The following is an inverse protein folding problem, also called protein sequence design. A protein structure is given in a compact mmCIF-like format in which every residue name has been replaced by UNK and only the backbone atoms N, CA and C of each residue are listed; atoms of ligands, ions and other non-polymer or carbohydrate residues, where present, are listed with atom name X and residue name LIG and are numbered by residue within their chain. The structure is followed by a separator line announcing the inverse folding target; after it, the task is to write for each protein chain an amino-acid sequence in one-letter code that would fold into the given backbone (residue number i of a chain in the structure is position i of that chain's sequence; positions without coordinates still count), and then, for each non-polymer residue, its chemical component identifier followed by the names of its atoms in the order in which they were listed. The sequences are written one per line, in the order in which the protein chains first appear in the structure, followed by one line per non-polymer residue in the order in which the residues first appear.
data_IF_153564292247
#
_entry.id   IF_153564292247
#
_cell.length_a   1.000
_cell.length_b   1.000
_cell.length_c   1.000
_cell.angle_alpha   90.00
_cell.angle_beta   90.00
_cell.angle_gamma   90.00
#
_symmetry.space_group_name_H-M   'P 1'
#
loop_
_entity.id
_entity.type
_entity.pdbx_description
1 polymer ?
#
# COMPACT_ATOMS: atom_id res chain seq x y z
N UNK A 1 18.25 14.85 -13.55
CA UNK A 1 17.84 13.50 -13.63
C UNK A 1 16.19 12.98 -14.16
N UNK A 2 15.35 12.69 -14.79
CA UNK A 2 14.23 12.16 -14.51
C UNK A 2 13.66 11.21 -13.77
N UNK A 3 12.49 11.74 -12.41
CA UNK A 3 12.48 11.16 -11.33
C UNK A 3 11.06 10.65 -11.45
N UNK A 4 11.11 9.58 -11.88
CA UNK A 4 9.40 8.61 -11.78
C UNK A 4 8.20 9.41 -10.75
N UNK A 5 7.27 9.48 -11.46
CA UNK A 5 6.53 10.39 -9.84
C UNK A 5 4.73 9.90 -9.88
N UNK A 6 4.67 9.13 -8.75
CA UNK A 6 2.97 8.81 -8.82
C UNK A 6 2.23 9.97 -8.53
N UNK A 7 1.27 9.98 -9.57
CA UNK A 7 0.37 11.33 -9.52
C UNK A 7 -0.75 11.31 -7.56
N UNK A 8 -0.72 12.86 -7.78
CA UNK A 8 -1.82 12.88 -6.41
C UNK A 8 -2.47 11.65 -5.93
N UNK A 9 -3.35 11.70 -6.83
CA UNK A 9 -4.59 10.09 -6.27
C UNK A 9 -3.84 9.42 -7.05
N UNK A 10 -3.54 8.18 -6.44
CA UNK A 10 -3.52 6.79 -7.40
C UNK A 10 -4.34 5.75 -6.70
N UNK A 11 -4.79 4.55 -7.29
CA UNK A 11 -5.52 3.65 -7.08
C UNK A 11 -4.86 2.42 -7.75
N UNK A 12 -4.71 0.77 -6.90
CA UNK A 12 -3.96 0.20 -6.64
C UNK A 12 -5.31 -0.85 -7.35
N UNK A 13 -5.45 -1.78 -8.55
CA UNK A 13 -6.80 -2.41 -9.20
C UNK A 13 -5.77 -3.60 -9.06
N UNK A 14 -6.46 -4.82 -8.43
CA UNK A 14 -5.88 -5.95 -8.75
C UNK A 14 -7.25 -6.67 -9.73
N UNK A 15 -5.89 -7.52 -10.73
CA UNK A 15 -7.08 -8.65 -11.34
C UNK A 15 -6.55 -9.72 -11.17
N UNK A 16 -7.18 -10.91 -10.98
CA UNK A 16 -6.72 -12.36 -10.43
C UNK A 16 -6.88 -13.12 -11.90
N UNK A 17 -7.44 -12.64 -12.53
CA UNK A 17 -7.13 -13.69 -13.98
C UNK A 17 -6.54 -12.30 -15.41
N UNK A 18 -6.39 -11.16 -14.70
CA UNK A 18 -5.67 -10.60 -16.14
C UNK A 18 -6.24 -10.63 -17.46
N UNK A 19 -7.68 -9.94 -17.25
CA UNK A 19 -8.69 -9.71 -18.13
C UNK A 19 -9.77 -8.79 -18.00
N UNK A 20 -9.81 -7.84 -17.00
CA UNK A 20 -10.94 -6.74 -16.46
C UNK A 20 -9.72 -5.15 -16.71
N UNK A 21 -8.97 -5.57 -17.05
CA UNK A 21 -7.62 -4.13 -17.48
C UNK A 21 -8.24 -3.15 -18.21
N UNK A 22 -9.46 -3.39 -19.10
CA UNK A 22 -10.03 -2.57 -19.60
C UNK A 22 -11.26 -1.68 -18.87
N UNK A 23 -11.91 -2.65 -18.84
CA UNK A 23 -12.92 -2.27 -17.64
C UNK A 23 -12.61 -1.32 -16.68
N UNK A 24 -11.63 -1.99 -15.87
CA UNK A 24 -10.80 -0.77 -14.68
C UNK A 24 -10.26 0.39 -15.41
N UNK A 25 -9.56 0.49 -16.19
CA UNK A 25 -9.42 1.53 -17.05
C UNK A 25 -10.76 2.49 -17.37
N UNK A 26 -11.58 2.09 -17.89
CA UNK A 26 -12.48 3.03 -18.16
C UNK A 26 -13.52 3.32 -16.90
N UNK A 27 -13.61 2.94 -15.81
CA UNK A 27 -13.44 3.40 -14.60
C UNK A 27 -13.30 4.66 -14.29
N UNK A 28 -11.64 4.33 -14.07
CA UNK A 28 -10.83 5.48 -14.03
C UNK A 28 -11.19 6.64 -15.00
N UNK A 29 -11.25 6.29 -16.17
CA UNK A 29 -11.17 7.41 -17.27
C UNK A 29 -12.40 8.23 -16.85
N UNK A 30 -13.47 7.37 -16.39
CA UNK A 30 -15.27 8.05 -16.08
C UNK A 30 -15.05 9.45 -14.59
N UNK A 31 -13.75 8.91 -13.72
CA UNK A 31 -13.79 9.40 -12.46
C UNK A 31 -12.87 10.87 -12.96
N UNK A 32 -11.60 10.52 -13.79
CA UNK A 32 -11.01 11.67 -14.16
C UNK A 32 -11.57 12.85 -15.35
N UNK A 33 -12.99 12.12 -16.03
CA UNK A 33 -13.45 13.20 -16.64
C UNK A 33 -14.24 13.96 -15.83
N UNK A 34 -15.03 13.98 -14.34
CA UNK A 34 -15.13 14.37 -13.21
C UNK A 34 -14.04 15.38 -12.59
N UNK A 35 -13.08 15.38 -13.24
CA UNK A 35 -12.27 16.51 -12.44
C UNK A 35 -11.60 15.64 -11.65
N UNK A 36 -10.95 14.20 -11.32
CA UNK A 36 -10.43 13.12 -10.33
C UNK A 36 -9.33 13.24 -11.10
N UNK A 37 -8.38 13.50 -11.23
CA UNK A 37 -6.91 12.89 -11.55
C UNK A 37 -6.22 12.06 -10.67
N UNK A 38 -7.17 10.52 -11.14
CA UNK A 38 -6.81 9.69 -11.13
C UNK A 38 -5.71 8.75 -11.65
N UNK A 39 -4.30 8.27 -10.97
CA UNK A 39 -3.48 7.12 -11.61
C UNK A 39 -3.87 6.05 -11.34
N UNK A 40 -4.03 5.45 -12.40
CA UNK A 40 -3.99 3.59 -12.16
C UNK A 40 -2.78 3.03 -11.87
N UNK A 41 -3.02 2.07 -11.23
CA UNK A 41 -1.72 1.08 -10.88
C UNK A 41 -2.68 -0.26 -10.59
N UNK A 42 -1.65 -1.14 -11.55
CA UNK A 42 -2.10 -2.39 -11.75
C UNK A 42 -1.19 -3.45 -10.60
N UNK A 43 -1.97 -4.10 -10.01
CA UNK A 43 -1.28 -5.15 -8.96
C UNK A 43 -1.47 -6.26 -8.98
N UNK A 44 -0.50 -7.10 -8.63
CA UNK A 44 -0.74 -8.21 -8.34
C UNK A 44 0.52 -9.22 -7.61
N UNK A 45 0.11 -10.24 -6.27
CA UNK A 45 1.33 -10.38 -5.30
C UNK A 45 1.67 -11.55 -6.36
N UNK A 46 3.52 -12.43 -5.77
CA UNK A 46 3.69 -13.08 -6.14
C UNK A 46 2.39 -14.75 -5.94
N UNK A 47 1.74 -14.74 -4.29
CA UNK A 47 0.71 -16.07 -4.05
C UNK A 47 -0.40 -15.63 -5.20
N UNK A 48 -0.74 -14.47 -5.13
CA UNK A 48 -1.60 -15.06 -6.73
C UNK A 48 -1.56 -15.19 -7.98
N UNK A 49 -0.33 -14.63 -8.23
CA UNK A 49 0.42 -15.24 -9.48
C UNK A 49 0.36 -17.08 -9.68
N UNK A 50 0.69 -17.58 -8.22
CA UNK A 50 0.70 -18.95 -8.00
C UNK A 50 -0.61 -19.32 -8.30
N UNK A 51 -1.09 -18.79 -7.46
CA UNK A 51 -2.84 -19.90 -7.58
C UNK A 51 -3.42 -19.74 -8.86
N UNK A 52 -3.00 -18.75 -9.50
CA UNK A 52 -3.82 -18.61 -10.86
C UNK A 52 -3.03 -19.17 -12.04
N UNK A 53 -1.58 -19.19 -11.77
CA UNK A 53 -1.08 -20.07 -13.08
C UNK A 53 -0.69 -18.37 -13.99
N UNK A 54 -0.20 -17.37 -13.64
CA UNK A 54 -0.27 -16.76 -14.14
C UNK A 54 1.26 -15.88 -13.45
N UNK A 55 2.39 -15.09 -14.63
CA UNK A 55 3.46 -14.14 -14.40
C UNK A 55 3.50 -12.74 -14.43
N UNK A 56 4.50 -11.98 -13.77
CA UNK A 56 4.63 -11.22 -13.68
C UNK A 56 4.17 -10.11 -15.28
N UNK A 57 4.63 -10.70 -16.07
CA UNK A 57 4.41 -9.99 -17.26
C UNK A 57 2.62 -10.44 -18.27
N UNK A 58 1.93 -10.96 -17.66
CA UNK A 58 0.66 -11.13 -17.58
C UNK A 58 0.07 -9.63 -17.06
N UNK A 59 0.45 -9.23 -15.91
CA UNK A 59 -0.47 -8.06 -15.60
C UNK A 59 0.56 -6.94 -16.47
N UNK A 60 1.60 -6.75 -16.63
CA UNK A 60 2.33 -5.98 -17.76
C UNK A 60 1.46 -5.98 -18.63
N UNK A 61 1.09 -7.33 -19.26
CA UNK A 61 0.65 -6.73 -20.93
C UNK A 61 -1.07 -6.78 -20.68
N UNK A 62 -1.68 -6.65 -19.50
CA UNK A 62 -2.85 -6.61 -19.75
C UNK A 62 -2.97 -4.83 -19.51
N UNK A 63 -2.15 -4.50 -18.61
CA UNK A 63 -2.34 -2.71 -18.54
C UNK A 63 -1.99 -2.04 -19.89
N UNK A 64 -0.92 -2.39 -20.81
CA UNK A 64 -0.55 -2.10 -21.90
C UNK A 64 -1.24 -2.32 -22.52
N UNK A 65 -2.17 -3.21 -22.75
CA UNK A 65 -2.98 -3.65 -23.86
C UNK A 65 -4.43 -2.89 -23.10
N UNK A 66 -5.07 -2.68 -22.24
CA UNK A 66 -6.30 -2.24 -21.69
C UNK A 66 -5.64 -0.36 -22.22
N UNK A 67 -4.67 0.33 -22.00
CA UNK A 67 -3.80 1.21 -22.10
C UNK A 67 -4.18 1.34 -23.69
N UNK A 68 -3.70 0.74 -24.45
CA UNK A 68 -3.77 0.78 -25.92
C UNK A 68 -4.98 0.85 -26.51
N UNK A 69 -5.72 -0.36 -25.99
CA UNK A 69 -7.60 -0.39 -26.49
C UNK A 69 -8.15 1.11 -26.15
N UNK A 70 -7.86 2.01 -24.73
CA UNK A 70 -8.88 2.54 -24.49
C UNK A 70 -7.93 3.95 -25.51
N UNK A 71 -7.09 3.82 -25.52
CA UNK A 71 -5.92 4.80 -25.89
C UNK A 71 -6.12 6.51 -25.10
N UNK A 72 -5.90 5.56 -23.67
CA UNK A 72 -5.47 6.43 -22.61
C UNK A 72 -4.17 7.28 -22.68
N UNK A 73 -4.30 8.47 -22.49
CA UNK A 73 -2.61 9.14 -22.64
C UNK A 73 -2.08 9.27 -21.04
N UNK A 74 -2.62 9.28 -19.46
CA UNK A 74 -2.50 9.81 -18.92
C UNK A 74 -1.17 8.45 -18.28
N UNK A 75 -0.46 8.91 -17.35
CA UNK A 75 0.83 7.85 -16.32
C UNK A 75 -0.32 6.65 -15.74
N UNK A 76 0.11 5.81 -15.99
CA UNK A 76 -0.17 4.19 -15.04
C UNK A 76 1.67 3.21 -14.73
N UNK A 77 0.99 2.53 -13.74
CA UNK A 77 1.67 1.80 -13.23
C UNK A 77 1.65 0.41 -12.97
N UNK A 78 2.63 -0.70 -12.62
CA UNK A 78 2.44 -2.13 -12.82
C UNK A 78 3.25 -2.10 -11.41
N UNK A 79 2.56 -2.64 -9.78
CA UNK A 79 2.79 -3.06 -8.95
C UNK A 79 3.13 -4.37 -9.03
N UNK A 80 4.43 -4.37 -8.56
CA UNK A 80 4.92 -5.71 -7.60
C UNK A 80 4.87 -5.69 -6.68
N UNK A 81 3.12 -6.60 -6.28
CA UNK A 81 2.39 -6.31 -4.74
C UNK A 81 3.38 -7.05 -4.05
N UNK A 82 3.30 -6.78 -2.62
CA UNK A 82 4.60 -7.06 -1.18
C UNK A 82 5.25 -8.19 -1.94
N UNK A 83 6.44 -7.51 -2.33
CA UNK A 83 7.53 -8.28 -2.73
C UNK A 83 8.88 -8.57 -1.31
N UNK A 84 9.94 -9.27 -1.60
CA UNK A 84 10.80 -9.55 -0.44
C UNK A 84 12.00 -9.76 -1.44
N UNK A 85 13.13 -10.42 -1.22
CA UNK A 85 14.33 -10.82 -1.51
C UNK A 85 14.30 -11.44 -2.48
N UNK A 86 13.47 -13.09 -2.26
CA UNK A 86 13.23 -13.95 -2.55
C UNK A 86 12.70 -13.67 -3.91
N UNK A 87 11.85 -12.60 -3.60
CA UNK A 87 10.54 -12.59 -5.41
C UNK A 87 10.80 -11.54 -5.78
N UNK A 88 11.18 -10.61 -5.51
CA UNK A 88 11.83 -9.19 -6.64
C UNK A 88 12.42 -9.67 -7.48
N UNK A 89 13.12 -10.05 -7.45
CA UNK A 89 13.67 -10.14 -9.26
C UNK A 89 13.05 -10.88 -9.97
N UNK A 90 11.96 -11.80 -9.70
CA UNK A 90 10.84 -11.61 -10.77
C UNK A 90 9.94 -10.95 -11.47
N UNK A 91 9.82 -9.65 -10.54
CA UNK A 91 9.09 -8.47 -11.40
C UNK A 91 9.93 -7.19 -11.69
N UNK A 92 11.54 -7.00 -11.79
CA UNK A 92 12.74 -6.34 -12.26
C UNK A 92 12.09 -5.67 -13.65
N UNK A 93 11.79 -6.76 -14.45
CA UNK A 93 11.03 -5.77 -15.79
C UNK A 93 10.46 -5.26 -16.13
N UNK A 94 8.93 -5.95 -15.50
CA UNK A 94 7.63 -5.98 -15.59
C UNK A 94 7.39 -5.47 -14.89
N UNK A 95 7.39 -4.41 -13.79
CA UNK A 95 6.85 -3.26 -12.97
C UNK A 95 7.68 -2.12 -12.87
N UNK A 96 7.03 -0.91 -12.51
CA UNK A 96 7.56 0.12 -12.28
C UNK A 96 7.19 0.95 -10.83
N UNK A 97 6.11 0.26 -10.42
CA UNK A 97 6.12 0.32 -8.41
C UNK A 97 6.03 -1.29 -7.84
N UNK A 98 6.58 -0.81 -7.15
CA UNK A 98 6.95 -1.74 -5.99
C UNK A 98 6.82 -1.72 -4.45
N UNK A 99 5.80 -2.49 -3.93
CA UNK A 99 5.36 -2.62 -2.84
C UNK A 99 6.25 -3.48 -1.74
N UNK A 100 7.45 -2.83 -1.12
CA UNK A 100 8.35 -3.41 0.19
C UNK A 100 7.61 -3.67 1.11
N UNK A 101 7.24 -5.16 1.11
CA UNK A 101 6.78 -5.89 2.15
C UNK A 101 7.72 -6.34 3.72
N UNK A 102 7.52 -5.69 4.39
CA UNK A 102 8.58 -5.48 5.71
C UNK A 102 8.11 -6.28 6.96
N UNK A 103 6.62 -6.62 7.07
CA UNK A 103 6.09 -6.56 7.84
C UNK A 103 6.59 -7.94 8.85
N UNK A 104 6.94 -9.15 8.28
CA UNK A 104 8.05 -9.95 8.62
C UNK A 104 9.27 -10.02 9.56
N UNK A 105 9.46 -8.76 9.42
CA UNK A 105 10.83 -8.32 9.85
C UNK A 105 10.41 -7.29 11.03
N UNK A 106 9.28 -6.73 11.17
CA UNK A 106 8.61 -6.34 12.67
C UNK A 106 9.19 -6.96 14.13
N UNK A 107 9.74 -6.13 14.76
CA UNK A 107 9.82 -6.80 16.27
C UNK A 107 11.32 -8.25 15.51
N UNK A 108 12.05 -7.98 14.96
CA UNK A 108 13.26 -8.81 14.67
C UNK A 108 14.61 -7.92 15.11
N UNK A 109 15.29 -8.82 16.01
CA UNK A 109 16.46 -8.48 16.87
C UNK A 109 17.38 -7.46 15.91
N UNK A 110 17.54 -6.36 15.88
CA UNK A 110 18.87 -5.82 15.01
C UNK A 110 19.70 -5.46 16.38
N UNK A 111 21.02 -5.30 15.22
CA UNK A 111 22.30 -5.00 16.56
C UNK A 111 22.07 -4.14 17.37
N UNK A 112 22.80 -4.15 18.70
CA UNK A 112 22.68 -3.12 19.63
C UNK A 112 23.41 -2.03 19.12
N UNK A 113 24.54 -1.83 18.81
CA UNK A 113 25.16 -0.83 17.89
C UNK A 113 24.50 -0.10 16.84
N UNK A 114 23.70 -0.99 16.48
CA UNK A 114 22.84 0.36 15.70
C UNK A 114 21.60 0.92 16.00
N UNK A 115 20.93 0.12 16.86
CA UNK A 115 20.17 0.71 18.19
C UNK A 115 20.20 2.13 18.90
N UNK A 116 21.36 1.92 19.32
CA UNK A 116 22.69 2.89 20.18
C UNK A 116 22.48 4.09 18.99
N UNK A 117 22.72 3.86 17.62
CA UNK A 117 23.22 4.89 16.83
C UNK A 117 22.11 5.68 16.36
N UNK A 118 21.00 4.89 16.16
CA UNK A 118 19.68 5.16 16.02
C UNK A 118 19.28 6.25 17.23
N UNK A 119 19.13 5.70 18.12
CA UNK A 119 18.63 6.38 19.34
C UNK A 119 19.85 7.82 19.63
N UNK A 120 21.06 7.76 19.42
CA UNK A 120 21.87 8.87 19.80
C UNK A 120 21.41 10.09 18.14
N UNK A 121 21.00 9.29 17.07
CA UNK A 121 20.64 10.37 16.43
C UNK A 121 19.23 11.15 16.21
N UNK A 122 18.39 10.36 17.37
CA UNK A 122 16.85 11.18 17.60
C UNK A 122 16.70 11.92 18.91
N UNK A 123 18.49 12.40 19.53
CA UNK A 123 18.28 12.98 20.77
C UNK A 123 17.93 14.08 20.86
N UNK A 124 17.96 14.80 19.63
CA UNK A 124 17.01 16.29 19.58
C UNK A 124 15.71 16.46 19.77
N UNK A 125 15.03 15.13 19.51
CA UNK A 125 13.60 14.97 19.08
C UNK A 125 13.25 14.52 20.83
N UNK A 126 14.07 14.27 21.99
CA UNK A 126 13.84 14.06 23.22
C UNK A 126 12.75 15.15 23.62
N UNK A 127 11.88 14.90 24.59
CA UNK A 127 10.95 15.57 25.05
C UNK A 127 9.86 15.42 24.15
N UNK A 128 9.01 17.09 24.66
CA UNK A 128 7.57 16.84 23.93
C UNK A 128 7.66 17.82 22.24
N UNK A 129 7.40 16.62 21.31
CA UNK A 129 7.42 17.51 20.05
C UNK A 129 6.11 17.50 20.09
N UNK A 130 5.81 19.10 19.41
CA UNK A 130 4.77 19.39 18.61
C UNK A 130 4.74 19.14 17.06
N UNK A 131 4.05 18.24 16.63
CA UNK A 131 3.49 18.56 15.05
C UNK A 131 2.38 19.43 14.81
N UNK A 132 2.20 20.16 13.40
CA UNK A 132 1.93 21.32 13.56
C UNK A 132 -0.13 20.39 13.07
N UNK A 133 -0.72 20.75 14.25
CA UNK A 133 -2.08 20.13 13.48
C UNK A 133 -2.60 18.60 14.38
N UNK A 134 -1.09 18.00 14.90
CA UNK A 134 -2.16 17.02 16.06
C UNK A 134 -1.90 17.82 17.28
N UNK A 135 -3.00 17.85 18.04
CA UNK A 135 -3.67 18.59 19.21
C UNK A 135 -2.84 18.35 20.47
N UNK A 136 -2.02 17.48 20.83
CA UNK A 136 -1.35 17.06 21.82
C UNK A 136 0.10 16.62 21.36
N UNK A 137 1.37 17.35 21.57
CA UNK A 137 2.47 16.81 21.31
C UNK A 137 3.02 15.61 22.07
N UNK A 138 3.51 15.05 21.02
CA UNK A 138 4.41 13.93 20.68
C UNK A 138 5.43 13.82 22.31
N UNK A 139 5.52 12.69 23.02
CA UNK A 139 6.06 12.82 24.33
C UNK A 139 7.23 11.79 23.81
N UNK A 140 8.44 11.84 23.50
CA UNK A 140 9.50 11.42 23.24
C UNK A 140 10.48 10.91 24.37
N UNK A 141 10.95 9.96 24.96
CA UNK A 141 11.76 9.59 26.06
C UNK A 141 12.78 8.49 25.20
N UNK A 142 14.04 8.39 26.24
CA UNK A 142 14.83 7.26 25.27
C UNK A 142 14.32 6.20 25.48
N UNK A 143 13.10 5.69 26.68
CA UNK A 143 13.16 4.41 26.66
C UNK A 143 11.91 4.02 24.76
N UNK A 144 11.33 4.79 24.92
CA UNK A 144 10.75 4.81 23.78
C UNK A 144 10.94 4.79 22.13
N UNK A 145 12.22 5.66 22.54
CA UNK A 145 13.41 5.72 21.35
C UNK A 145 14.06 4.08 21.01
N UNK A 146 14.03 3.23 21.98
CA UNK A 146 14.96 2.34 22.14
C UNK A 146 13.96 1.27 21.49
N UNK A 147 12.69 1.36 22.13
CA UNK A 147 11.43 0.36 21.72
C UNK A 147 11.26 0.78 20.53
N UNK A 148 11.12 1.57 19.79
CA UNK A 148 10.67 1.68 18.53
C UNK A 148 11.97 1.54 17.24
N UNK A 149 13.25 1.65 17.74
CA UNK A 149 14.35 1.19 17.19
C UNK A 149 14.41 -0.72 17.13
N UNK A 150 14.28 -1.00 18.44
CA UNK A 150 14.14 -2.21 18.60
C UNK A 150 12.84 -2.85 17.60
N UNK A 151 11.49 -2.02 17.50
CA UNK A 151 10.69 -2.87 16.57
C UNK A 151 10.91 -2.91 15.30
N UNK A 152 11.35 -1.41 14.78
CA UNK A 152 11.32 -1.20 13.41
C UNK A 152 12.61 -1.15 12.60
N UNK A 153 13.73 -0.87 13.21
CA UNK A 153 14.43 -1.08 12.76
C UNK A 153 15.38 -2.11 11.43
N UNK A 154 15.26 -3.60 12.18
CA UNK A 154 15.15 -4.59 11.14
C UNK A 154 13.99 -4.48 9.77
N UNK A 155 13.08 -3.99 9.86
CA UNK A 155 12.14 -3.80 9.08
C UNK A 155 12.43 -2.90 7.88
N UNK A 156 13.04 -1.56 8.40
CA UNK A 156 13.70 -0.65 7.69
C UNK A 156 14.63 -0.85 6.61
N UNK A 157 15.79 -1.68 7.79
CA UNK A 157 16.90 -2.56 6.60
C UNK A 157 16.74 -3.17 5.93
N UNK A 158 15.54 -4.09 5.75
CA UNK A 158 14.97 -5.33 5.06
C UNK A 158 14.25 -4.09 3.45
N UNK A 159 13.57 -3.02 4.12
CA UNK A 159 13.50 -2.37 2.78
C UNK A 159 14.57 -1.66 2.10
N UNK A 160 15.50 -1.28 2.69
CA UNK A 160 16.41 -0.77 1.94
C UNK A 160 17.73 -1.63 1.28
N UNK A 161 17.46 -2.58 2.11
CA UNK A 161 18.09 -4.36 1.06
C UNK A 161 17.20 -4.36 -0.43
N UNK A 162 15.81 -4.50 -0.25
CA UNK A 162 15.21 -4.45 -1.69
C UNK A 162 15.28 -3.62 -2.16
N UNK A 163 15.62 -1.84 -2.05
CA UNK A 163 15.31 -0.96 -2.76
C UNK A 163 16.56 -0.56 -3.00
N UNK A 164 17.89 -1.46 -2.39
CA UNK A 164 19.13 -1.15 -2.76
C UNK A 164 19.53 -2.41 -4.08
N UNK A 165 18.61 -3.20 -4.13
CA UNK A 165 18.52 -4.39 -5.21
C UNK A 165 17.48 -3.70 -6.51
N UNK A 166 16.51 -2.88 -6.24
CA UNK A 166 16.20 -2.30 -7.36
C UNK A 166 16.70 -1.27 -7.74
N UNK A 167 16.94 -0.29 -7.32
CA UNK A 167 18.41 0.56 -7.50
C UNK A 167 19.62 0.32 -8.21
N UNK A 168 20.42 -1.00 -8.04
CA UNK A 168 21.18 -1.97 -9.18
C UNK A 168 20.70 -2.17 -10.39
N UNK A 169 19.29 -2.46 -10.00
CA UNK A 169 18.95 -3.37 -11.50
C UNK A 169 18.13 -2.03 -12.75
N UNK A 170 17.72 -1.45 -11.77
CA UNK A 170 16.66 -0.38 -12.70
C UNK A 170 16.96 0.72 -12.97
N UNK A 171 18.02 1.33 -12.10
CA UNK A 171 18.17 2.46 -12.24
C UNK A 171 17.73 3.01 -11.09
N UNK A 172 18.62 4.47 -10.31
CA UNK A 172 17.35 5.32 -9.15
C UNK A 172 16.44 6.28 -9.99
N UNK A 173 15.40 6.42 -9.22
CA UNK A 173 14.56 7.47 -9.94
C UNK A 173 13.40 6.73 -11.32
N UNK A 174 13.76 5.52 -11.79
CA UNK A 174 12.97 4.53 -12.17
C UNK A 174 11.66 3.67 -12.35
N UNK A 175 11.57 3.81 -10.80
CA UNK A 175 10.41 2.97 -10.22
C UNK A 175 10.00 3.96 -8.81
N UNK A 176 8.83 3.64 -9.05
CA UNK A 176 7.59 3.78 -7.21
C UNK A 176 8.25 2.83 -6.33
N UNK A 177 8.64 3.42 -5.31
CA UNK A 177 8.81 2.81 -3.86
C UNK A 177 7.45 2.77 -2.95
N UNK A 178 6.80 2.01 -2.55
CA UNK A 178 5.97 1.89 -1.25
C UNK A 178 6.93 0.55 -0.32
N UNK A 179 6.53 1.14 1.02
CA UNK A 179 6.61 0.49 1.88
C UNK A 179 5.66 -0.12 2.79
N UNK A 180 5.61 -1.47 3.03
CA UNK A 180 4.28 -2.13 3.41
C UNK A 180 4.91 -2.70 4.85
N UNK A 181 3.85 -2.16 5.79
CA UNK A 181 3.71 -3.08 7.20
C UNK A 181 2.23 -2.90 7.37
N UNK A 182 1.13 -3.27 6.51
CA UNK A 182 0.06 -3.58 7.29
C UNK A 182 -0.44 -4.73 7.43
N UNK A 183 0.43 -5.78 6.94
CA UNK A 183 0.45 -7.07 7.66
C UNK A 183 0.64 -7.75 8.81
N UNK A 184 0.49 -7.04 9.94
CA UNK A 184 0.72 -7.01 11.27
C UNK A 184 -0.07 -7.14 12.37
N UNK A 185 -0.63 -7.39 13.57
CA UNK A 185 -1.20 -7.21 14.52
C UNK A 185 -1.77 -6.26 15.17
N UNK A 186 -0.74 -5.33 15.73
CA UNK A 186 -1.17 -3.70 16.59
C UNK A 186 -0.57 -2.65 15.04
N UNK A 187 -1.57 -1.84 14.68
CA UNK A 187 -1.24 -0.32 14.24
C UNK A 187 -0.09 0.23 14.61
N UNK A 188 0.50 0.85 13.66
CA UNK A 188 1.70 1.78 14.51
C UNK A 188 1.27 3.12 14.86
N UNK A 189 1.59 3.72 15.58
CA UNK A 189 1.17 5.11 16.31
C UNK A 189 1.83 5.98 15.50
N UNK A 190 1.69 7.26 15.14
CA UNK A 190 2.28 8.22 15.23
C UNK A 190 3.32 8.91 15.24
N UNK A 191 3.87 8.45 16.75
CA UNK A 191 5.32 8.74 16.51
C UNK A 191 6.13 7.50 16.15
N UNK A 192 5.31 6.10 15.91
CA UNK A 192 6.44 4.74 15.24
C UNK A 192 6.33 5.20 13.98
N UNK A 193 5.22 6.09 13.19
CA UNK A 193 5.13 6.77 11.73
C UNK A 193 6.29 7.41 11.55
N UNK A 194 6.72 8.50 12.02
CA UNK A 194 7.74 9.40 12.77
C UNK A 194 9.29 8.78 12.28
N UNK A 195 9.42 7.99 13.48
CA UNK A 195 10.61 7.52 13.62
C UNK A 195 10.77 6.37 12.51
N UNK A 196 10.15 5.74 11.48
CA UNK A 196 10.09 5.12 10.72
C UNK A 196 10.72 5.73 9.42
N UNK A 197 9.65 6.80 9.16
CA UNK A 197 10.18 7.64 7.96
C UNK A 197 11.39 8.02 8.58
N UNK A 198 11.65 8.27 9.59
CA UNK A 198 13.39 9.05 9.67
C UNK A 198 14.25 7.57 9.44
N UNK A 199 13.88 6.57 9.76
CA UNK A 199 14.78 5.23 9.56
C UNK A 199 15.61 5.21 8.11
N UNK A 200 13.89 5.11 7.53
CA UNK A 200 14.09 5.09 5.88
C UNK A 200 14.78 6.24 5.08
N UNK A 201 14.63 7.42 6.02
CA UNK A 201 15.51 8.67 5.17
C UNK A 201 16.83 8.47 5.65
N UNK A 202 17.53 8.20 6.82
CA UNK A 202 18.66 8.08 7.10
C UNK A 202 19.36 6.71 6.33
N UNK A 203 18.41 6.08 5.46
CA UNK A 203 19.31 4.60 5.02
C UNK A 203 18.97 5.46 3.20
N UNK A 204 18.65 7.03 3.07
CA UNK A 204 18.56 7.01 1.90
C UNK A 204 17.33 6.44 1.30
N UNK A 205 16.27 5.95 1.25
CA UNK A 205 15.05 5.15 0.80
C UNK A 205 13.56 6.14 0.55
N UNK A 206 14.09 6.26 -1.03
CA UNK A 206 13.01 7.41 -1.00
C UNK A 206 11.50 6.87 -1.04
N UNK A 207 10.98 6.79 -0.01
CA UNK A 207 9.86 6.12 -0.22
C UNK A 207 9.00 7.20 -0.74
N UNK A 208 8.06 6.68 -1.92
CA UNK A 208 6.16 7.43 -2.35
C UNK A 208 5.12 7.18 -1.63
N UNK A 209 4.84 6.11 -1.27
CA UNK A 209 3.98 5.48 -0.51
C UNK A 209 4.23 4.95 0.50
N UNK A 210 3.59 4.96 1.90
CA UNK A 210 3.67 4.13 3.36
C UNK A 210 2.36 3.78 3.38
N UNK A 211 2.74 2.62 3.75
CA UNK A 211 1.42 1.36 4.24
C UNK A 211 1.33 0.91 5.51
N UNK A 212 0.75 1.72 6.42
CA UNK A 212 0.64 1.52 7.93
C UNK A 212 -0.34 0.84 8.24
N UNK A 213 -0.62 -0.19 9.18
CA UNK A 213 -2.04 -1.03 9.77
C UNK A 213 -2.58 -0.07 10.75
N UNK A 214 -3.80 0.28 9.81
CA UNK A 214 -4.70 1.19 11.48
C UNK A 214 -5.80 0.24 12.10
N UNK A 215 -5.96 0.77 13.08
CA UNK A 215 -7.31 0.45 13.63
C UNK A 215 -8.16 -0.86 12.94
N UNK A 216 -9.02 -1.69 13.30
CA UNK A 216 -9.95 -2.16 13.04
C UNK A 216 -9.60 -3.45 11.76
N UNK A 217 -10.56 -3.82 10.97
CA UNK A 217 -10.58 -4.78 10.16
C UNK A 217 -10.80 -4.23 8.60
N UNK A 218 -10.04 -5.29 7.59
CA UNK A 218 -9.94 -4.87 6.46
C UNK A 218 -10.21 -6.00 5.28
N UNK A 219 -11.11 -6.80 5.86
CA UNK A 219 -11.61 -8.02 5.28
C UNK A 219 -12.05 -8.18 3.97
N UNK A 220 -11.23 -8.64 3.08
CA UNK A 220 -12.01 -8.50 1.35
C UNK A 220 -13.37 -9.11 1.61
N UNK A 221 -14.21 -8.54 0.76
CA UNK A 221 -15.56 -8.71 0.23
C UNK A 221 -16.52 -8.00 1.18
N UNK A 222 -16.20 -6.61 2.31
CA UNK A 222 -17.13 -6.59 3.28
C UNK A 222 -16.74 -5.61 3.63
N UNK A 223 -17.18 -4.26 4.06
CA UNK A 223 -16.79 -3.04 4.34
C UNK A 223 -16.21 -2.56 6.00
N UNK A 224 -15.28 -1.93 5.94
CA UNK A 224 -14.47 -1.78 7.35
C UNK A 224 -15.33 -1.64 8.65
N UNK A 225 -14.88 -2.60 9.51
CA UNK A 225 -14.94 -2.87 10.44
C UNK A 225 -14.20 -2.66 11.86
N UNK A 226 -14.47 -1.66 12.20
CA UNK A 226 -14.22 -0.93 13.72
C UNK A 226 -14.58 0.54 13.64
N UNK A 227 -14.11 1.19 14.71
CA UNK A 227 -14.07 2.71 15.79
C UNK A 227 -14.09 3.80 14.13
N UNK A 228 -14.86 4.14 14.00
CA UNK A 228 -15.02 5.43 12.60
C UNK A 228 -14.39 6.72 12.79
N UNK A 229 -14.57 6.82 14.27
CA UNK A 229 -13.91 8.57 15.23
C UNK A 229 -12.53 7.62 14.85
N UNK A 230 -11.93 6.67 15.92
CA UNK A 230 -10.16 6.23 15.59
C UNK A 230 -9.77 6.45 14.42
N UNK A 231 -10.34 5.53 13.74
CA UNK A 231 -9.92 5.78 12.08
C UNK A 231 -9.69 7.21 11.47
N UNK A 232 -10.58 7.47 11.53
CA UNK A 232 -10.59 9.03 11.60
C UNK A 232 -9.29 10.15 11.75
N UNK A 233 -8.86 9.99 12.99
CA UNK A 233 -8.23 10.63 14.05
C UNK A 233 -6.63 9.52 13.62
N UNK A 234 -6.57 8.56 13.80
CA UNK A 234 -5.26 7.68 13.04
C UNK A 234 -4.54 8.09 11.84
N UNK A 235 -5.91 8.11 10.53
CA UNK A 235 -5.51 8.54 9.62
C UNK A 235 -5.37 10.36 9.08
N UNK A 236 -5.70 10.86 9.91
CA UNK A 236 -5.71 12.37 10.49
C UNK A 236 -3.62 12.81 10.69
N UNK A 237 -3.90 12.44 11.78
CA UNK A 237 -2.45 12.35 12.58
C UNK A 237 -1.14 11.84 11.49
N UNK A 238 -2.03 10.45 11.03
CA UNK A 238 -0.43 10.03 9.97
C UNK A 238 -0.82 10.76 8.56
N UNK A 239 -1.20 11.35 8.38
CA UNK A 239 -1.62 12.84 7.02
C UNK A 239 -0.65 13.86 7.38
N UNK A 240 -0.24 14.14 8.93
CA UNK A 240 0.25 15.25 9.64
C UNK A 240 2.01 14.53 9.86
N UNK A 241 1.57 13.89 10.81
CA UNK A 241 3.31 13.01 10.40
C UNK A 241 4.43 12.87 9.76
N UNK A 242 3.06 12.50 8.18
CA UNK A 242 3.79 12.61 6.58
C UNK A 242 4.44 13.96 6.50
N UNK A 243 3.34 14.82 6.40
CA UNK A 243 4.14 16.49 6.70
C UNK A 243 4.99 17.23 7.02
N UNK A 244 5.03 16.60 7.84
CA UNK A 244 6.05 16.84 9.45
C UNK A 244 7.95 16.52 9.00
N UNK A 245 7.51 14.74 8.49
CA UNK A 245 8.74 13.97 8.39
C UNK A 245 9.50 14.58 7.19
N UNK A 246 8.44 14.68 5.85
CA UNK A 246 9.21 15.14 4.63
C UNK A 246 10.08 16.42 4.58
N UNK A 247 9.09 17.44 5.51
CA UNK A 247 10.14 18.75 5.52
C UNK A 247 11.61 18.41 6.78
N UNK A 248 11.09 17.56 7.82
CA UNK A 248 12.14 17.40 8.41
C UNK A 248 13.22 16.73 8.04
N UNK A 249 12.64 15.37 7.39
CA UNK A 249 14.05 14.03 7.12
C UNK A 249 14.19 14.32 5.93
N UNK A 250 13.65 15.34 4.70
CA UNK A 250 14.04 15.50 3.35
C UNK A 250 13.97 14.56 2.44
N UNK A 251 12.33 14.26 2.75
CA UNK A 251 11.90 12.85 2.35
C UNK A 251 11.05 13.30 1.08
N UNK A 252 10.66 12.40 -0.22
CA UNK A 252 10.19 13.15 -1.35
C UNK A 252 8.63 13.53 -1.05
N UNK A 253 8.65 15.10 -1.60
CA UNK A 253 7.96 15.53 -1.89
C UNK A 253 6.43 15.07 -1.87
N UNK A 254 6.04 14.34 -2.63
CA UNK A 254 5.39 13.43 -2.88
C UNK A 254 4.46 12.10 -2.24
N UNK A 255 5.68 11.89 -1.39
CA UNK A 255 5.30 10.92 -0.11
C UNK A 255 3.84 11.00 0.54
N UNK A 256 3.06 9.97 0.71
CA UNK A 256 1.42 10.02 0.94
C UNK A 256 1.51 8.34 1.46
N UNK A 257 0.68 8.51 2.38
CA UNK A 257 -0.45 7.56 2.67
C UNK A 257 -1.09 6.85 1.51
N UNK A 258 -0.54 5.52 1.98
CA UNK A 258 -1.02 4.06 0.77
C UNK A 258 -2.38 3.46 2.47
N UNK A 259 -3.40 3.34 1.35
CA UNK A 259 -4.41 2.19 2.46
C UNK A 259 -4.75 1.39 1.60
N UNK A 260 -4.12 0.01 2.31
CA UNK A 260 -4.90 -1.23 1.17
C UNK A 260 -6.03 -2.09 2.06
N UNK A 261 -6.80 -1.47 1.24
CA UNK A 261 -8.60 -1.94 1.43
C UNK A 261 -9.06 -3.06 1.64
N UNK A 262 -8.23 -4.02 0.70
CA UNK A 262 -8.70 -5.38 0.08
C UNK A 262 -9.44 -5.48 -0.41
N UNK A 263 -10.33 -5.13 -0.02
CA UNK A 263 -12.15 -4.83 -0.87
C UNK A 263 -12.40 -2.87 -0.68
N UNK A 264 -13.71 -2.23 -1.64
CA UNK A 264 -14.24 -1.25 -1.23
C UNK A 264 -14.72 -1.03 0.22
N UNK A 265 -14.03 -0.28 0.91
CA UNK A 265 -14.67 0.43 2.33
C UNK A 265 -15.27 1.66 2.24
N UNK A 266 -16.30 1.60 1.61
CA UNK A 266 -17.42 3.28 1.38
C UNK A 266 -17.58 3.78 2.80
N UNK A 267 -17.76 3.25 4.06
CA UNK A 267 -17.56 3.98 5.32
C UNK A 267 -16.43 5.13 5.66
N UNK A 268 -15.20 4.25 5.18
CA UNK A 268 -14.34 5.43 5.66
C UNK A 268 -13.46 5.98 4.45
N UNK A 269 -14.20 5.72 3.26
CA UNK A 269 -14.38 6.88 1.50
C UNK A 269 -14.36 8.26 2.22
N UNK A 270 -15.34 8.75 2.89
CA UNK A 270 -15.68 9.98 2.83
C UNK A 270 -14.76 10.70 3.90
N UNK A 271 -14.38 9.55 5.16
CA UNK A 271 -13.32 10.42 6.17
C UNK A 271 -11.93 10.39 5.45
N UNK A 272 -11.38 9.80 4.45
CA UNK A 272 -10.33 9.83 4.23
C UNK A 272 -10.18 11.19 3.04
N UNK A 273 -11.59 11.43 2.40
CA UNK A 273 -11.42 12.25 1.56
C UNK A 273 -11.52 13.98 2.28
N UNK A 274 -12.23 13.69 3.29
CA UNK A 274 -12.41 15.19 4.08
C UNK A 274 -11.14 15.36 4.58
N UNK A 275 -10.66 14.24 4.83
CA UNK A 275 -8.84 14.52 5.61
C UNK A 275 -8.35 15.20 4.46
N UNK A 276 -7.87 14.32 3.40
CA UNK A 276 -6.70 14.84 2.06
C UNK A 276 -7.14 16.62 1.35
N UNK A 277 -8.94 16.71 1.95
CA UNK A 277 -8.80 17.92 1.38
C UNK A 277 -8.89 18.94 1.90
N UNK A 278 -8.88 18.52 3.25
CA UNK A 278 -8.48 19.63 4.51
C UNK A 278 -7.26 19.94 4.15
N UNK A 279 -6.02 19.00 4.22
CA UNK A 279 -4.60 19.48 4.09
C UNK A 279 -4.16 19.70 2.58
N UNK A 280 -4.48 19.62 1.78
CA UNK A 280 -3.88 19.16 0.48
C UNK A 280 -3.07 18.48 0.23
N UNK A 281 -3.06 17.16 0.56
CA UNK A 281 -2.39 15.64 0.32
C UNK A 281 -3.05 15.10 -0.61
N UNK A 282 -2.19 13.91 -0.74
CA UNK A 282 -2.30 12.95 -1.63
C UNK A 282 -2.91 11.70 -1.38
N UNK A 283 -3.13 10.70 -1.91
CA UNK A 283 -3.26 9.64 -1.47
C UNK A 283 -3.33 8.12 -2.21
N UNK A 284 -2.82 7.32 -2.02
CA UNK A 284 -2.74 6.10 -2.64
C UNK A 284 -3.93 5.13 -1.83
N UNK A 285 -4.54 4.34 -2.31
CA UNK A 285 -5.74 3.32 -2.11
C UNK A 285 -5.25 1.97 -3.09
N UNK A 286 -5.38 1.37 -2.30
CA UNK A 286 -5.01 -0.30 -2.83
C UNK A 286 -5.63 -1.37 -2.81
N UNK A 287 -6.38 -1.77 -3.51
CA UNK A 287 -7.82 -2.86 -3.64
C UNK A 287 -7.20 -4.27 -4.44
N UNK A 288 -8.21 -5.23 -4.08
CA UNK A 288 -8.24 -6.12 -4.72
C UNK A 288 -8.86 -6.03 -6.21
N UNK A 289 -8.86 -5.08 -6.49
CA UNK A 289 -9.51 -4.32 -7.71
C UNK A 289 -11.00 -4.90 -7.96
N UNK A 290 -11.02 -6.24 -9.38
CA UNK A 290 -12.48 -6.63 -9.44
C UNK A 290 -12.60 -7.81 -8.58
N UNK A 291 -13.62 -7.87 -8.05
CA UNK A 291 -14.15 -8.39 -6.56
C UNK A 291 -14.30 -10.05 -7.15
N UNK A 292 -14.24 -11.04 -6.34
CA UNK A 292 -14.33 -12.04 -6.72
C UNK A 292 -16.30 -12.45 -7.22
N UNK A 293 -16.73 -12.10 -6.54
CA UNK A 293 -18.37 -12.17 -6.44
C UNK A 293 -18.80 -11.48 -8.23
N UNK A 294 -18.02 -10.65 -8.32
CA UNK A 294 -17.91 -10.16 -10.04
C UNK A 294 -17.63 -10.98 -11.25
N UNK A 295 -17.20 -11.50 -10.78
CA UNK A 295 -16.71 -12.56 -11.49
C UNK A 295 -17.53 -13.67 -11.74
N UNK A 296 -17.99 -14.15 -10.15
CA UNK A 296 -19.37 -15.10 -10.33
C UNK A 296 -20.32 -14.63 -11.01
N UNK A 297 -20.70 -13.70 -11.00
CA UNK A 297 -21.73 -13.18 -11.57
C UNK A 297 -21.24 -13.22 -13.22
N UNK A 298 -20.61 -12.73 -13.61
CA UNK A 298 -20.45 -12.69 -15.25
C UNK A 298 -20.39 -14.10 -15.67
N UNK A 299 -19.72 -15.25 -14.99
CA UNK A 299 -20.09 -16.20 -15.34
C UNK A 299 -21.26 -16.81 -15.41
N UNK A 300 -21.94 -16.39 -14.14
CA UNK A 300 -23.62 -16.72 -14.47
C UNK A 300 -24.42 -15.77 -15.19
N UNK A 301 -24.00 -15.12 -15.61
CA UNK A 301 -24.35 -14.40 -16.65
C UNK A 301 -24.47 -14.74 -17.73
N UNK A 302 -23.05 -14.99 -18.37
CA UNK A 302 -22.63 -16.18 -19.73
C UNK A 302 -23.49 -16.76 -20.21
N UNK A 303 -23.92 -18.03 -18.69
CA UNK A 303 -24.89 -19.11 -19.51
C UNK A 303 -23.87 -20.34 -19.82
N UNK A 304 -24.75 -21.65 -19.86
CA UNK A 304 -24.07 -22.25 -20.37
C UNK A 304 -23.01 -23.42 -19.45
N UNK A 305 -22.11 -23.58 -19.95
CA UNK A 305 -20.73 -23.91 -18.55
C UNK A 305 -20.61 -22.50 -17.82
N UNK A 306 -20.36 -21.74 -17.98
CA UNK A 306 -20.35 -20.34 -17.18
C UNK A 306 -21.44 -20.74 -16.07
N UNK A 307 -22.73 -20.25 -16.38
CA UNK A 307 -23.56 -20.38 -15.43
C UNK A 307 -23.63 -21.94 -14.60
N UNK A 308 -22.72 -22.97 -15.64
CA UNK A 308 -23.04 -24.47 -14.81
C UNK A 308 -21.66 -24.49 -13.79
N UNK A 309 -20.38 -23.28 -13.73
CA UNK A 309 -19.33 -23.43 -13.25
C UNK A 309 -19.42 -22.37 -11.77
N UNK A 310 -20.48 -21.57 -12.28
CA UNK A 310 -20.97 -20.70 -11.08
C UNK A 310 -22.07 -21.08 -9.93
N UNK A 311 -22.66 -22.18 -10.41
CA UNK A 311 -23.59 -22.86 -9.61
C UNK A 311 -22.75 -23.87 -8.86
N UNK A 312 -21.13 -24.51 -9.37
CA UNK A 312 -20.61 -25.68 -8.26
C UNK A 312 -19.97 -24.78 -7.38
N UNK A 313 -19.64 -23.04 -7.76
CA UNK A 313 -19.15 -22.46 -6.78
C UNK A 313 -19.73 -22.02 -5.67
N UNK A 314 -20.78 -21.93 -5.52
CA UNK A 314 -21.97 -21.59 -5.00
C UNK A 314 -22.46 -22.52 -4.08
N UNK A 315 -22.61 -23.59 -4.81
CA UNK A 315 -22.70 -24.79 -3.81
C UNK A 315 -21.95 -25.32 -2.85
N UNK A 316 -20.55 -25.29 -3.24
CA UNK A 316 -19.00 -25.80 -2.55
C UNK A 316 -18.65 -24.38 -1.36
N UNK A 317 -19.47 -23.15 -1.86
CA UNK A 317 -18.80 -22.57 -0.70
C UNK A 317 -19.98 -22.45 0.07
N UNK A 318 -21.64 -22.65 0.07
CA UNK A 318 -22.27 -22.51 0.90
C UNK A 318 -21.91 -23.80 1.84
N UNK A 319 -21.60 -25.25 1.36
CA UNK A 319 -21.03 -26.22 2.34
C UNK A 319 -20.14 -26.01 2.88
N UNK A 320 -19.26 -25.29 2.77
CA UNK A 320 -17.76 -24.64 3.61
C UNK A 320 -18.23 -23.59 4.30
N UNK A 321 -19.52 -23.26 4.88
CA UNK A 321 -19.51 -21.40 4.47
C UNK A 321 -19.09 -21.48 5.75
N UNK A 322 -19.19 -22.49 7.41
CA UNK A 322 -19.17 -21.77 8.73
C UNK A 322 -16.84 -22.60 8.87
N UNK A 323 -16.65 -22.86 7.74
CA UNK A 323 -14.55 -22.96 7.57
C UNK A 323 -14.77 -21.17 6.72
N UNK A 324 -15.36 -20.69 5.80
CA UNK A 324 -15.13 -19.44 5.17
C UNK A 324 -15.82 -18.09 5.78
N UNK A 325 -16.57 -18.74 6.65
CA UNK A 325 -16.88 -16.94 7.34
C UNK A 325 -16.42 -17.55 8.80
N UNK A 326 -15.02 -18.03 9.20
CA UNK A 326 -14.56 -18.18 10.30
C UNK A 326 -13.51 -16.96 10.75
N UNK A 327 -12.95 -16.09 9.35
CA UNK A 327 -12.09 -15.10 9.79
C UNK A 327 -12.99 -13.79 10.18
N UNK A 328 -14.48 -13.66 9.80
CA UNK A 328 -15.41 -12.67 9.99
C UNK A 328 -16.07 -12.51 11.18
#
# INVERSE_FOLDING_TARGET
LYIMKLGKYSIGVGDRFTLQGKAQLSAIMKANEKGLEITPVWNKSNREHIYVGTVPADTRNEADEAVKALNYKGAYFVDADHINLDTVSKYVEMSDFFTLDVASFIGKESKKEDVDAFVASCKKYMGQLQIPGIESPLNITDELLHDVAGKFLAATQQAYEIYSYLKKEKGEGNFITEVSMDEVESPQTPIEMLFILKMLADKGVPVQTIAPKFTGRFNKGVDYVGDLDQFAKEFEEDVLVIDYAVKEFGLPQDLKLSVHSGSDKFSIYPIMANVIAKHDKGLHIKTAGTTWLEEVIGLAVAGGDGLSLAKKIYENSYNRRDELCAPY
#
